data_IF_865588822189
#
_entry.id   IF_865588822189
#
_cell.length_a   1.000
_cell.length_b   1.000
_cell.length_c   1.000
_cell.angle_alpha   90.00
_cell.angle_beta   90.00
_cell.angle_gamma   90.00
#
_symmetry.space_group_name_H-M   'P 1'
#
loop_
_entity.id
_entity.type
_entity.pdbx_description
1 polymer ?
#
# COMPACT_ATOMS: atom_id res chain seq x y z
N UNK A 1 23.79 -6.25 35.50
CA UNK A 1 22.49 -6.22 34.73
C UNK A 1 21.43 -6.63 35.51
N UNK A 2 21.17 -7.21 36.20
CA UNK A 2 20.28 -7.43 37.08
C UNK A 2 19.08 -6.15 37.73
N UNK A 3 19.91 -5.71 38.18
CA UNK A 3 19.20 -3.79 38.69
C UNK A 3 17.93 -2.95 38.05
N UNK A 4 18.27 -3.43 36.33
CA UNK A 4 16.53 -2.31 35.75
C UNK A 4 15.82 -3.46 35.60
N UNK A 5 16.10 -4.87 35.39
CA UNK A 5 15.02 -5.93 35.48
C UNK A 5 13.67 -5.82 36.26
N UNK A 6 14.01 -5.52 37.82
CA UNK A 6 13.02 -5.67 39.17
C UNK A 6 12.87 -4.26 38.92
N UNK A 7 13.07 -3.03 38.25
CA UNK A 7 12.33 -2.09 37.87
C UNK A 7 11.30 -1.95 37.28
N UNK A 8 11.06 -2.21 35.89
CA UNK A 8 10.50 -2.21 34.64
C UNK A 8 8.77 -2.93 34.82
N UNK A 9 7.97 -1.86 34.46
CA UNK A 9 6.66 -2.61 34.67
C UNK A 9 6.50 -3.84 33.82
N UNK A 10 5.56 -4.57 34.73
CA UNK A 10 5.13 -5.99 33.98
C UNK A 10 4.74 -5.49 32.52
N UNK A 11 3.80 -4.96 32.36
CA UNK A 11 3.24 -4.54 31.04
C UNK A 11 4.22 -3.99 29.77
N UNK A 12 5.11 -3.11 30.39
CA UNK A 12 6.76 -2.96 29.53
C UNK A 12 7.17 -4.20 29.57
N UNK A 13 7.77 -5.35 30.53
CA UNK A 13 8.33 -6.77 30.09
C UNK A 13 7.13 -7.70 28.67
N UNK A 14 5.91 -7.82 29.17
CA UNK A 14 5.24 -8.21 28.04
C UNK A 14 5.56 -7.50 26.71
N UNK A 15 5.67 -6.20 26.50
CA UNK A 15 5.50 -5.45 25.63
C UNK A 15 7.34 -5.90 24.91
N UNK A 16 8.10 -5.56 25.99
CA UNK A 16 9.09 -6.01 25.07
C UNK A 16 9.44 -7.53 24.69
N UNK A 17 9.09 -8.40 25.23
CA UNK A 17 8.93 -9.73 24.45
C UNK A 17 8.29 -9.75 23.24
N UNK A 18 7.03 -9.20 23.40
CA UNK A 18 5.98 -8.91 21.75
C UNK A 18 7.10 -8.70 20.87
N UNK A 19 7.76 -7.60 21.28
CA UNK A 19 8.91 -7.07 20.37
C UNK A 19 10.19 -7.93 19.68
N UNK A 20 10.77 -8.45 20.61
CA UNK A 20 11.52 -9.37 20.62
C UNK A 20 10.95 -11.08 19.44
N UNK A 21 9.91 -11.36 20.06
CA UNK A 21 9.32 -12.12 19.18
C UNK A 21 8.74 -11.77 17.11
N UNK A 22 8.36 -10.16 17.69
CA UNK A 22 7.76 -9.79 15.98
C UNK A 22 8.86 -9.31 15.52
N UNK A 23 9.74 -8.49 15.68
CA UNK A 23 10.66 -7.98 14.85
C UNK A 23 11.17 -8.56 14.03
N UNK A 24 11.84 -10.05 14.39
CA UNK A 24 12.30 -10.68 13.30
C UNK A 24 11.85 -10.97 12.42
N UNK A 25 10.77 -10.76 12.36
CA UNK A 25 9.47 -11.64 11.19
C UNK A 25 9.17 -10.15 10.17
N UNK A 26 9.16 -9.10 10.92
CA UNK A 26 9.25 -7.75 9.76
C UNK A 26 10.38 -7.75 9.08
N UNK A 27 11.60 -8.11 10.05
CA UNK A 27 12.88 -7.89 9.21
C UNK A 27 13.14 -9.12 8.07
N UNK A 28 12.77 -10.54 8.22
CA UNK A 28 12.13 -12.05 7.09
C UNK A 28 11.47 -11.11 6.21
N UNK A 29 10.17 -10.70 6.42
CA UNK A 29 9.38 -10.05 5.28
C UNK A 29 9.92 -9.32 4.67
N UNK A 30 10.78 -7.95 5.12
CA UNK A 30 11.01 -7.00 4.42
C UNK A 30 12.26 -7.70 3.70
N UNK A 31 12.80 -8.56 3.77
CA UNK A 31 14.38 -9.14 2.69
C UNK A 31 13.35 -10.17 1.72
N UNK A 32 12.65 -10.47 2.12
CA UNK A 32 11.42 -11.52 1.29
C UNK A 32 11.10 -10.27 0.00
N UNK A 33 10.83 -9.20 0.61
CA UNK A 33 10.20 -8.15 -0.28
C UNK A 33 10.94 -7.56 -1.50
N UNK A 34 12.01 -7.42 -0.88
CA UNK A 34 13.27 -6.73 -1.01
C UNK A 34 13.62 -7.61 -2.90
N UNK A 35 13.83 -9.05 -2.26
CA UNK A 35 14.60 -9.83 -2.98
C UNK A 35 13.47 -10.13 -4.08
N UNK A 36 12.06 -10.20 -4.28
CA UNK A 36 10.93 -9.95 -5.01
C UNK A 36 11.12 -9.20 -5.81
N UNK A 37 11.34 -7.17 -5.39
CA UNK A 37 11.86 -6.33 -5.69
C UNK A 37 12.65 -6.29 -7.03
N UNK A 38 14.00 -7.22 -6.61
CA UNK A 38 15.27 -7.00 -7.04
C UNK A 38 15.06 -7.92 -8.66
N UNK A 39 14.28 -8.98 -8.20
CA UNK A 39 13.99 -10.26 -9.30
C UNK A 39 13.06 -9.19 -10.31
N UNK A 40 12.18 -8.62 -10.02
CA UNK A 40 11.24 -7.58 -11.17
C UNK A 40 12.28 -6.65 -11.49
N UNK A 41 13.11 -5.70 -10.86
CA UNK A 41 13.71 -4.64 -11.83
C UNK A 41 14.87 -5.57 -12.52
N UNK A 42 15.67 -7.01 -12.55
CA UNK A 42 16.61 -7.13 -13.16
C UNK A 42 15.48 -7.72 -14.40
N UNK A 43 14.51 -8.01 -14.35
CA UNK A 43 13.47 -9.01 -15.37
C UNK A 43 13.01 -7.65 -16.39
N UNK A 44 13.00 -6.32 -16.04
CA UNK A 44 12.37 -5.22 -16.55
C UNK A 44 13.41 -3.71 -15.98
N UNK A 45 14.75 -3.95 -16.47
CA UNK A 45 15.75 -2.48 -15.90
C UNK A 45 15.49 -1.34 -16.83
N UNK A 46 14.81 -0.95 -17.84
CA UNK A 46 14.17 0.11 -18.68
C UNK A 46 13.06 0.20 -18.31
N UNK A 47 12.22 -0.12 -17.49
CA UNK A 47 10.51 -0.12 -17.09
C UNK A 47 9.84 -0.58 -18.65
N UNK A 48 10.15 -0.74 -19.99
CA UNK A 48 9.54 -1.34 -21.25
C UNK A 48 8.93 -2.38 -21.16
N UNK A 49 8.63 -3.16 -19.99
CA UNK A 49 7.87 -4.43 -20.02
C UNK A 49 6.58 -4.06 -19.45
N UNK A 50 6.94 -3.07 -18.25
CA UNK A 50 5.54 -2.53 -17.46
C UNK A 50 4.88 -1.30 -18.02
N UNK A 51 5.71 -0.80 -19.27
CA UNK A 51 4.83 0.33 -19.95
C UNK A 51 4.32 -0.18 -20.95
N UNK A 52 4.42 -1.24 -21.31
CA UNK A 52 3.60 -2.24 -22.63
C UNK A 52 2.73 -2.70 -21.91
N UNK A 53 2.43 -3.20 -20.91
CA UNK A 53 2.08 -3.98 -19.59
C UNK A 53 0.32 -2.97 -19.66
N UNK A 54 1.29 -1.81 -19.12
CA UNK A 54 0.17 -0.69 -19.02
C UNK A 54 -0.34 -0.10 -20.02
N UNK A 55 -0.02 -0.16 -21.06
CA UNK A 55 -0.55 0.42 -22.31
C UNK A 55 -2.02 -0.65 -22.97
N UNK A 56 -1.68 -1.63 -22.58
CA UNK A 56 -2.32 -3.25 -23.33
C UNK A 56 -3.24 -3.47 -22.32
N UNK A 57 -3.16 -3.21 -21.18
CA UNK A 57 -4.44 -3.14 -19.63
C UNK A 57 -5.37 -1.80 -20.14
N UNK A 58 -4.98 -0.65 -20.35
CA UNK A 58 -5.73 0.52 -20.89
C UNK A 58 -6.18 0.14 -22.38
N UNK A 59 -5.94 -0.38 -23.27
CA UNK A 59 -6.77 -0.62 -23.99
C UNK A 59 -7.31 -2.24 -23.96
N UNK A 60 -7.57 -2.79 -22.98
CA UNK A 60 -8.32 -4.23 -22.46
C UNK A 60 -7.89 -5.10 -23.43
N UNK A 61 -6.60 -4.83 -23.60
CA UNK A 61 -5.37 -5.77 -24.80
C UNK A 61 -4.70 -6.67 -23.65
N UNK A 62 -4.34 -6.88 -22.60
CA UNK A 62 -3.46 -7.61 -21.67
C UNK A 62 -3.86 -8.92 -22.09
N UNK A 63 -2.78 -9.26 -21.96
CA UNK A 63 -2.31 -11.12 -22.03
C UNK A 63 -3.32 -12.01 -20.71
N UNK A 64 -3.28 -12.94 -20.83
CA UNK A 64 -4.07 -13.77 -19.39
C UNK A 64 -3.09 -13.74 -18.66
N UNK A 65 -1.39 -14.22 -18.69
CA UNK A 65 -0.46 -13.70 -17.80
C UNK A 65 -0.43 -12.49 -17.32
N UNK A 66 -0.35 -11.34 -18.33
CA UNK A 66 -0.14 -10.28 -17.30
C UNK A 66 -1.41 -10.09 -16.41
N UNK A 67 -2.86 -10.96 -16.68
CA UNK A 67 -4.00 -10.39 -15.97
C UNK A 67 -3.58 -11.34 -14.32
N UNK A 68 -3.08 -12.30 -14.41
CA UNK A 68 -2.31 -13.20 -13.29
C UNK A 68 -1.08 -12.68 -12.66
N UNK A 69 -0.31 -12.49 -13.30
CA UNK A 69 0.50 -11.55 -12.36
C UNK A 69 -0.74 -9.93 -11.75
N UNK A 70 -1.32 -9.35 -12.30
CA UNK A 70 -2.10 -8.23 -11.70
C UNK A 70 -3.00 -8.94 -10.56
N UNK A 71 -3.20 -10.16 -10.42
CA UNK A 71 -4.05 -10.67 -9.61
C UNK A 71 -2.91 -10.99 -8.32
N UNK A 72 -2.04 -11.78 -8.46
CA UNK A 72 -0.75 -12.19 -7.32
C UNK A 72 -0.28 -11.22 -6.85
N UNK A 73 -0.03 -10.09 -7.46
CA UNK A 73 0.50 -8.44 -7.02
C UNK A 73 -0.51 -7.86 -5.79
N UNK A 74 -1.75 -8.23 -6.46
CA UNK A 74 -3.15 -7.22 -5.79
C UNK A 74 -2.84 -8.02 -4.24
N UNK A 75 -3.07 -9.76 -4.40
CA UNK A 75 -3.42 -10.41 -3.23
C UNK A 75 -1.41 -10.15 -2.70
N UNK A 76 -0.67 -10.25 -3.02
CA UNK A 76 0.81 -9.74 -2.19
C UNK A 76 0.51 -8.64 -1.34
N UNK A 77 0.12 -7.68 -1.97
CA UNK A 77 -0.25 -5.82 -1.56
C UNK A 77 -0.79 -6.05 -0.25
N UNK A 78 -2.34 -6.83 -0.66
CA UNK A 78 -3.60 -6.50 0.34
C UNK A 78 -3.35 -7.58 1.55
N UNK A 79 -2.56 -8.94 1.35
CA UNK A 79 -2.27 -9.74 2.08
C UNK A 79 -1.35 -9.06 3.25
N UNK A 80 -0.09 -8.43 2.76
CA UNK A 80 1.11 -7.42 3.53
C UNK A 80 0.39 -6.48 3.95
N UNK A 81 -0.56 -5.10 3.40
CA UNK A 81 -1.10 -4.42 3.95
C UNK A 81 -1.96 -4.33 5.08
N UNK A 82 -2.59 -5.54 5.02
CA UNK A 82 -4.00 -6.40 5.94
C UNK A 82 -3.35 -6.32 7.39
N UNK A 83 -2.24 -7.11 7.10
CA UNK A 83 -1.66 -7.75 8.16
C UNK A 83 -1.12 -6.66 8.69
N UNK A 84 -0.48 -5.78 7.98
CA UNK A 84 0.47 -4.52 9.00
C UNK A 84 -0.53 -3.65 9.57
N UNK A 85 -1.83 -3.16 8.94
CA UNK A 85 -3.10 -3.03 9.73
C UNK A 85 -3.77 -3.43 10.90
N UNK A 86 -3.73 -4.81 10.91
CA UNK A 86 -4.39 -5.39 12.41
C UNK A 86 -2.96 -5.68 12.92
N UNK A 87 -2.03 -5.96 12.61
CA UNK A 87 -1.08 -5.81 13.38
C UNK A 87 -0.75 -4.67 14.12
N UNK A 88 -1.02 -3.19 13.79
CA UNK A 88 -0.73 -1.65 14.45
C UNK A 88 -2.21 -1.73 15.18
N UNK A 89 -3.32 -2.05 14.90
CA UNK A 89 -4.59 -2.21 15.46
C UNK A 89 -4.39 -2.68 16.86
N UNK A 90 -3.83 -4.17 17.20
CA UNK A 90 -3.42 -4.96 18.24
C UNK A 90 -2.40 -4.57 19.27
N UNK A 91 -1.42 -4.02 18.57
CA UNK A 91 -0.79 -2.70 19.38
C UNK A 91 -1.41 -1.59 19.58
N UNK A 92 -2.27 -1.09 19.51
CA UNK A 92 -2.94 0.49 19.59
C UNK A 92 -2.86 1.25 21.22
N UNK A 93 -2.70 0.49 22.02
CA UNK A 93 -2.73 0.53 23.46
C UNK A 93 -1.29 0.26 24.26
N UNK A 94 -0.46 0.12 23.32
CA UNK A 94 1.02 -0.83 23.71
C UNK A 94 1.70 0.43 23.13
N UNK A 95 2.67 1.37 23.78
CA UNK A 95 3.35 2.38 23.54
C UNK A 95 4.79 2.33 23.17
N UNK A 96 4.94 1.29 23.80
CA UNK A 96 6.47 0.82 23.98
C UNK A 96 6.61 0.31 22.53
N UNK A 97 5.50 -0.91 22.29
CA UNK A 97 5.55 -1.74 21.59
C UNK A 97 5.30 -1.30 20.04
N UNK A 98 4.47 -0.17 19.89
CA UNK A 98 4.40 1.00 19.20
C UNK A 98 5.67 1.52 18.79
N UNK A 99 6.17 2.03 19.47
CA UNK A 99 7.84 2.78 19.56
C UNK A 99 8.37 1.86 18.79
N UNK A 100 8.77 0.93 18.91
CA UNK A 100 9.48 -0.44 18.32
C UNK A 100 9.42 -1.16 17.31
N UNK A 101 7.93 -1.42 17.09
CA UNK A 101 7.67 -1.72 15.83
C UNK A 101 7.27 -1.20 14.51
N UNK A 102 6.44 0.32 14.90
CA UNK A 102 5.78 1.34 13.95
C UNK A 102 6.80 1.46 12.85
N UNK A 103 8.51 1.69 13.21
CA UNK A 103 9.16 1.89 12.44
C UNK A 103 9.44 0.62 11.02
N UNK A 104 9.29 -0.22 11.64
CA UNK A 104 9.89 -1.59 10.76
C UNK A 104 8.70 -2.28 10.06
N UNK A 105 7.30 -1.47 10.10
CA UNK A 105 6.22 -1.74 9.73
C UNK A 105 6.50 -0.72 9.04
N UNK A 106 6.87 0.64 8.74
CA UNK A 106 7.48 1.75 7.39
C UNK A 106 8.33 1.29 7.04
N UNK A 107 9.37 0.65 7.05
CA UNK A 107 10.37 -0.08 6.42
C UNK A 107 10.19 -0.94 5.54
N UNK A 108 9.17 -1.92 6.05
CA UNK A 108 8.24 -3.30 5.04
C UNK A 108 7.71 -2.92 4.16
N UNK A 109 6.91 -1.55 4.48
CA UNK A 109 6.05 -1.03 3.38
C UNK A 109 6.57 -0.55 2.25
N UNK A 110 7.92 -0.03 2.35
CA UNK A 110 8.55 0.60 1.29
C UNK A 110 8.39 -0.38 0.03
N UNK A 111 9.55 -1.41 0.13
CA UNK A 111 9.83 -2.54 -1.21
C UNK A 111 8.33 -2.87 -1.27
N UNK A 112 7.32 -3.14 -0.55
CA UNK A 112 6.09 -3.44 -1.52
C UNK A 112 5.32 -2.22 -2.35
N UNK A 113 5.59 -0.51 -1.75
CA UNK A 113 4.93 0.09 -2.91
C UNK A 113 6.16 0.16 -4.21
N UNK A 114 7.54 -0.29 -3.67
CA UNK A 114 8.27 -0.20 -5.03
C UNK A 114 7.43 -1.36 -6.42
N UNK A 115 7.62 -2.58 -5.54
CA UNK A 115 7.31 -3.40 -6.36
C UNK A 115 5.49 -3.12 -7.20
N UNK A 116 4.76 -2.60 -6.61
CA UNK A 116 3.76 -2.35 -7.06
C UNK A 116 3.57 -1.08 -7.68
N UNK A 117 4.51 0.14 -7.99
CA UNK A 117 5.21 0.91 -8.81
C UNK A 117 5.96 0.48 -9.71
N UNK A 118 6.84 -0.82 -9.72
CA UNK A 118 7.71 -1.11 -10.29
C UNK A 118 6.62 -1.72 -12.28
N UNK A 119 5.48 -2.84 -11.36
CA UNK A 119 4.70 -2.73 -12.15
C UNK A 119 3.56 -2.41 -12.86
N UNK A 120 3.30 -1.47 -12.13
CA UNK A 120 2.67 -0.03 -13.12
C UNK A 120 1.26 -0.84 -13.02
N UNK A 121 0.50 -1.51 -12.00
CA UNK A 121 -0.85 -2.16 -12.01
C UNK A 121 -1.31 -0.64 -11.47
N UNK A 122 -1.67 -0.07 -12.03
CA UNK A 122 -3.22 0.51 -12.27
C UNK A 122 -4.59 0.23 -11.97
N UNK A 123 -4.25 -0.98 -10.94
CA UNK A 123 -5.35 -1.33 -10.55
C UNK A 123 -6.28 -0.47 -9.32
N UNK A 124 -7.21 0.27 -10.10
CA UNK A 124 -7.59 1.17 -8.73
C UNK A 124 -8.28 0.59 -7.61
N UNK A 125 -8.33 -0.87 -7.70
CA UNK A 125 -8.48 -1.68 -6.54
C UNK A 125 -6.63 -1.63 -5.29
N UNK A 126 -5.94 -1.94 -5.79
CA UNK A 126 -4.76 -1.96 -5.42
C UNK A 126 -4.22 -0.15 -4.71
N UNK A 127 -4.49 1.07 -5.57
CA UNK A 127 -4.53 1.96 -5.23
C UNK A 127 -5.09 2.59 -3.88
N UNK A 128 -6.24 2.01 -3.72
CA UNK A 128 -7.18 2.30 -2.27
C UNK A 128 -5.96 1.28 -1.12
N UNK A 129 -5.93 0.25 -1.74
CA UNK A 129 -5.55 -0.68 -0.82
C UNK A 129 -4.13 -0.09 -0.05
N UNK A 130 -3.29 0.55 -1.10
CA UNK A 130 -1.40 1.44 -1.09
C UNK A 130 -2.24 2.83 -0.40
N UNK A 131 -2.98 3.43 -0.73
CA UNK A 131 -4.05 4.67 0.18
C UNK A 131 -4.00 4.24 1.98
N UNK A 132 -4.81 3.30 1.61
CA UNK A 132 -4.72 2.66 3.22
C UNK A 132 -3.93 2.41 4.44
N UNK A 133 -2.93 1.80 3.67
CA UNK A 133 -1.84 1.40 4.21
C UNK A 133 -0.91 2.46 4.10
N UNK A 134 -0.98 3.79 3.41
CA UNK A 134 0.18 5.08 3.81
C UNK A 134 -0.52 5.58 4.96
N UNK A 135 -1.98 5.42 5.00
CA UNK A 135 -2.52 6.28 5.61
C UNK A 135 -2.74 5.28 7.32
N UNK A 136 -2.63 4.09 7.36
CA UNK A 136 -1.89 3.77 9.06
C UNK A 136 -0.75 4.06 9.18
N UNK A 137 0.36 4.33 8.00
CA UNK A 137 1.48 4.51 8.28
C UNK A 137 1.44 5.93 9.28
N UNK A 138 0.87 6.64 9.09
CA UNK A 138 0.55 8.15 9.25
C UNK A 138 1.31 8.60 8.18
N UNK A 139 1.87 8.30 6.45
CA UNK A 139 2.38 8.73 5.74
C UNK A 139 0.99 9.52 4.94
N UNK A 140 -0.01 9.67 5.70
CA UNK A 140 -1.60 9.79 4.42
C UNK A 140 -0.95 11.76 3.82
N UNK A 141 -0.27 12.35 4.64
CA UNK A 141 0.35 13.53 3.98
C UNK A 141 1.23 13.34 2.44
N UNK A 142 1.58 12.71 2.47
CA UNK A 142 2.30 11.77 1.32
C UNK A 142 1.29 11.52 0.08
N UNK A 143 0.19 10.31 0.98
CA UNK A 143 -0.72 10.16 -0.04
C UNK A 143 -1.60 11.25 -0.64
N UNK A 144 -1.99 11.82 0.25
CA UNK A 144 -2.84 13.12 0.04
C UNK A 144 -1.97 14.24 -1.06
N UNK A 145 -0.63 14.20 -1.23
CA UNK A 145 -0.36 14.80 -1.94
C UNK A 145 -0.14 14.16 -3.37
N UNK A 146 0.04 12.60 -3.18
CA UNK A 146 0.28 11.48 -4.50
C UNK A 146 -0.98 12.11 -5.45
N UNK A 147 -2.31 11.78 -4.58
CA UNK A 147 -3.74 11.37 -5.23
C UNK A 147 -4.00 13.02 -5.88
N UNK A 148 -3.69 14.19 -4.56
CA UNK A 148 -3.84 15.40 -4.90
C UNK A 148 -3.35 15.75 -6.02
N UNK A 149 -2.20 15.65 -6.15
CA UNK A 149 -0.68 15.78 -7.47
C UNK A 149 -1.49 15.33 -8.85
N UNK A 150 -2.04 13.96 -8.57
CA UNK A 150 -2.06 13.29 -9.81
C UNK A 150 -3.94 13.29 -10.50
N UNK A 151 -4.67 14.64 -9.83
CA UNK A 151 -5.86 15.28 -9.85
C UNK A 151 -6.61 14.16 -10.21
N UNK A 152 -7.31 13.92 -8.72
CA UNK A 152 -8.75 13.41 -8.72
C UNK A 152 -9.77 13.95 -9.79
N UNK A 153 -10.13 14.92 -10.18
CA UNK A 153 -10.78 15.70 -10.94
C UNK A 153 -10.42 15.21 -12.57
N UNK A 154 -9.05 14.81 -13.19
CA UNK A 154 -8.77 14.16 -14.54
C UNK A 154 -9.46 12.82 -14.23
N UNK A 155 -8.96 12.11 -12.69
CA UNK A 155 -9.73 10.44 -12.94
C UNK A 155 -11.03 10.01 -12.83
N UNK A 156 -11.72 11.21 -11.94
CA UNK A 156 -13.50 11.31 -12.42
C UNK A 156 -14.00 11.87 -13.53
N UNK A 157 -13.37 12.73 -14.75
CA UNK A 157 -13.41 13.02 -15.74
C UNK A 157 -13.12 12.29 -16.61
N UNK A 158 -12.41 11.40 -16.45
CA UNK A 158 -12.11 10.13 -17.04
C UNK A 158 -12.73 8.56 -16.99
N UNK A 159 -13.14 8.41 -16.33
CA UNK A 159 -14.22 7.43 -15.15
C UNK A 159 -15.53 7.88 -15.92
N UNK A 160 -15.74 8.81 -15.87
CA UNK A 160 -17.36 9.49 -16.82
C UNK A 160 -18.44 9.66 -15.60
N UNK A 161 -17.64 10.17 -14.64
CA UNK A 161 -18.82 10.66 -13.30
C UNK A 161 -19.25 12.32 -13.88
N UNK A 162 -18.41 12.93 -14.62
CA UNK A 162 -18.82 13.82 -15.27
C UNK A 162 -20.06 14.19 -16.41
N UNK A 163 -20.29 12.57 -17.32
CA UNK A 163 -21.42 12.43 -17.93
C UNK A 163 -22.37 12.34 -17.25
N UNK A 164 -22.64 11.60 -15.89
CA UNK A 164 -23.60 11.55 -15.00
C UNK A 164 -24.23 12.74 -14.25
N UNK A 165 -23.30 13.90 -14.03
CA UNK A 165 -23.66 14.87 -13.58
C UNK A 165 -24.53 16.17 -14.57
N UNK A 166 -23.92 15.75 -15.24
CA UNK A 166 -24.53 16.76 -16.86
C UNK A 166 -25.57 16.29 -17.23
N UNK A 167 -25.92 14.91 -17.20
CA UNK A 167 -27.07 14.29 -17.63
C UNK A 167 -28.49 14.41 -16.15
N UNK A 168 -27.92 14.87 -15.42
CA UNK A 168 -29.15 14.65 -13.90
C UNK A 168 -28.99 16.32 -13.94
N UNK A 169 -28.33 17.13 -14.68
CA UNK A 169 -29.03 18.31 -14.73
C UNK A 169 -29.47 18.82 -15.72
N UNK A 170 -30.14 17.78 -16.69
CA UNK A 170 -31.35 18.10 -17.60
C UNK A 170 -32.39 17.68 -16.90
N UNK A 171 -33.32 19.09 -16.40
CA UNK A 171 -34.60 18.78 -15.77
C UNK A 171 -34.69 20.49 -15.13
N UNK A 172 -34.87 21.19 -16.11
CA UNK A 172 -35.45 22.39 -15.49
C UNK A 172 -35.95 23.77 -16.06
N UNK A 173 -36.81 23.43 -16.91
CA UNK A 173 -37.41 24.72 -17.62
C UNK A 173 -36.94 25.86 -18.25
N UNK A 174 -36.64 25.68 -19.72
CA UNK A 174 -38.21 26.55 -20.80
C UNK A 174 -38.52 28.03 -20.33
N UNK A 175 -38.65 28.72 -21.15
CA UNK A 175 -39.68 29.62 -21.52
C UNK A 175 -39.76 30.49 -20.86
N UNK A 176 -39.50 31.74 -20.88
CA UNK A 176 -39.90 32.63 -22.20
C UNK A 176 -39.49 34.29 -22.29
#
# INVERSE_FOLDING_TARGET
HTERADRTPKDELEEEELVRNVKPLIEEGRSRLLECNGALRALDPDGQIAAKAKSRSAQREASPEEHQLADLLKELTSTVATTIDNARKRIADMPHAKKKLNPLWALLSEPLFQIITAVGLLLTGVLGLVGRLLNGLGLGGLVNGLLGGLGINKLLGELGLGSVTDALNLGGDKKK
#
